data_IF_385618588389
#
_entry.id   IF_385618588389
#
_cell.length_a   1.000
_cell.length_b   1.000
_cell.length_c   1.000
_cell.angle_alpha   90.00
_cell.angle_beta   90.00
_cell.angle_gamma   90.00
#
_symmetry.space_group_name_H-M   'P 1'
#
loop_
_entity.id
_entity.type
_entity.pdbx_description
1 polymer ?
#
# COMPACT_ATOMS: atom_id res chain seq x y z
N UNK A 1 -28.22 36.39 -34.65
CA UNK A 1 -27.16 35.16 -34.92
C UNK A 1 -28.23 34.26 -33.62
N UNK A 2 -29.35 33.56 -33.45
CA UNK A 2 -29.36 32.79 -32.10
C UNK A 2 -28.59 31.72 -31.99
N UNK A 3 -27.65 32.17 -30.95
CA UNK A 3 -27.28 31.29 -30.00
C UNK A 3 -27.70 30.29 -29.13
N UNK A 4 -28.19 29.14 -30.26
CA UNK A 4 -28.65 28.08 -29.86
C UNK A 4 -27.85 27.49 -28.20
N UNK A 5 -28.90 27.29 -26.70
CA UNK A 5 -28.61 26.47 -26.02
C UNK A 5 -27.62 25.48 -25.74
N UNK A 6 -26.81 24.94 -25.75
CA UNK A 6 -26.52 23.62 -25.76
C UNK A 6 -27.41 23.04 -25.18
N UNK A 7 -28.07 21.67 -25.95
CA UNK A 7 -28.87 20.90 -24.86
C UNK A 7 -27.79 20.21 -23.79
N UNK A 8 -28.59 19.60 -22.92
CA UNK A 8 -28.16 19.58 -21.28
C UNK A 8 -28.23 18.04 -21.52
N UNK A 9 -27.28 17.47 -21.65
CA UNK A 9 -26.68 16.24 -22.06
C UNK A 9 -26.86 15.72 -20.37
N UNK A 10 -27.48 14.76 -19.97
CA UNK A 10 -27.93 14.18 -18.72
C UNK A 10 -27.31 12.77 -18.63
N UNK A 11 -25.23 12.44 -18.86
CA UNK A 11 -24.51 11.20 -18.71
C UNK A 11 -23.16 11.07 -18.52
N UNK A 12 -22.86 9.99 -18.22
CA UNK A 12 -21.24 10.18 -17.62
C UNK A 12 -20.65 10.80 -19.17
N UNK A 13 -20.06 11.53 -19.22
CA UNK A 13 -18.72 11.29 -20.43
C UNK A 13 -17.06 10.80 -20.18
N UNK A 14 -17.40 9.91 -21.00
CA UNK A 14 -15.87 9.05 -21.10
C UNK A 14 -14.98 10.07 -21.98
N UNK A 15 -13.84 9.82 -21.41
CA UNK A 15 -12.71 10.96 -21.97
C UNK A 15 -11.41 9.87 -22.49
N UNK A 16 -11.02 9.79 -23.55
CA UNK A 16 -9.81 9.09 -24.19
C UNK A 16 -8.27 9.51 -22.90
N UNK A 17 -7.70 8.30 -22.72
CA UNK A 17 -6.63 8.51 -22.15
C UNK A 17 -5.79 9.61 -22.65
N UNK A 18 -5.22 10.30 -21.81
CA UNK A 18 -4.46 11.56 -22.13
C UNK A 18 -5.26 13.08 -23.00
N UNK A 19 -6.25 12.89 -22.77
CA UNK A 19 -7.08 14.06 -23.24
C UNK A 19 -6.68 15.66 -22.83
N UNK A 20 -6.41 15.43 -21.16
CA UNK A 20 -5.87 16.31 -20.37
C UNK A 20 -4.71 17.20 -21.57
N UNK A 21 -4.15 16.24 -21.89
CA UNK A 21 -3.17 16.64 -22.88
C UNK A 21 -2.58 17.80 -24.12
N UNK A 22 -4.02 17.23 -24.43
CA UNK A 22 -4.92 17.67 -26.02
C UNK A 22 -5.21 19.31 -25.51
N UNK A 23 -5.46 19.84 -24.28
CA UNK A 23 -6.10 21.26 -23.98
C UNK A 23 -4.96 22.28 -24.11
N UNK A 24 -5.63 23.30 -24.95
CA UNK A 24 -4.89 24.69 -24.87
C UNK A 24 -4.51 24.98 -23.67
N UNK A 25 -3.30 25.38 -23.52
CA UNK A 25 -2.69 26.35 -21.91
C UNK A 25 -2.29 27.79 -22.40
N UNK A 26 -3.16 28.38 -23.91
CA UNK A 26 -2.70 29.40 -23.49
C UNK A 26 -3.51 30.34 -22.83
N UNK A 27 -3.05 32.56 -22.44
CA UNK A 27 -3.53 32.99 -21.26
C UNK A 27 -5.51 33.01 -21.67
N UNK A 28 -6.14 32.83 -23.03
CA UNK A 28 -7.20 32.90 -23.45
C UNK A 28 -8.00 31.82 -22.77
N UNK A 29 -7.28 30.28 -23.15
CA UNK A 29 -7.80 29.11 -22.53
C UNK A 29 -8.06 29.07 -20.79
N UNK A 30 -6.83 29.22 -20.19
CA UNK A 30 -6.78 29.22 -18.72
C UNK A 30 -7.41 30.39 -18.17
N UNK A 31 -7.78 31.53 -18.46
CA UNK A 31 -8.88 32.46 -18.24
C UNK A 31 -10.25 31.87 -18.62
N UNK A 32 -10.84 31.13 -19.73
CA UNK A 32 -12.07 30.85 -19.79
C UNK A 32 -11.92 29.41 -18.67
N UNK A 33 -11.42 28.10 -18.34
CA UNK A 33 -11.16 27.35 -17.82
C UNK A 33 -11.31 27.89 -16.39
N UNK A 34 -10.57 28.67 -15.61
CA UNK A 34 -11.13 29.81 -14.16
C UNK A 34 -12.04 30.18 -14.31
N UNK A 35 -12.86 31.02 -15.44
CA UNK A 35 -14.39 31.66 -15.39
C UNK A 35 -14.78 30.48 -15.43
N UNK A 36 -14.94 29.46 -15.78
CA UNK A 36 -15.74 27.77 -15.94
C UNK A 36 -16.11 27.08 -14.63
N UNK A 37 -14.72 27.48 -13.78
CA UNK A 37 -14.88 27.35 -12.53
C UNK A 37 -14.30 25.62 -12.69
N UNK A 38 -13.55 25.29 -13.19
CA UNK A 38 -12.73 23.73 -14.38
C UNK A 38 -10.98 24.13 -14.16
N UNK A 39 -10.09 25.20 -13.20
CA UNK A 39 -8.54 25.26 -13.36
C UNK A 39 -7.82 24.09 -13.27
N UNK A 40 -8.28 23.18 -12.96
CA UNK A 40 -7.97 22.27 -12.29
C UNK A 40 -7.62 21.13 -13.36
N UNK A 41 -8.39 21.74 -14.81
CA UNK A 41 -8.62 20.47 -16.09
C UNK A 41 -7.45 20.20 -16.86
N UNK A 42 -6.96 20.96 -16.44
CA UNK A 42 -5.21 21.06 -17.47
C UNK A 42 -3.85 20.82 -16.68
N UNK A 43 -3.90 20.33 -15.38
CA UNK A 43 -3.31 19.00 -14.33
C UNK A 43 -3.10 17.93 -14.40
N UNK A 44 -2.29 17.80 -14.85
CA UNK A 44 -1.85 15.81 -15.12
C UNK A 44 -1.65 15.38 -13.84
N UNK A 45 -1.72 16.19 -12.63
CA UNK A 45 -1.65 15.70 -11.45
C UNK A 45 -2.36 15.28 -10.28
N UNK A 46 -3.55 16.16 -10.90
CA UNK A 46 -4.80 15.92 -10.44
C UNK A 46 -5.95 15.38 -11.14
N UNK A 47 -5.49 13.91 -11.51
CA UNK A 47 -6.35 12.53 -12.05
C UNK A 47 -5.84 11.73 -10.88
N UNK A 48 -7.24 10.80 -10.70
CA UNK A 48 -7.26 9.58 -9.54
C UNK A 48 -5.63 8.54 -10.27
N UNK A 49 -5.66 8.33 -11.28
CA UNK A 49 -4.39 7.54 -11.73
C UNK A 49 -2.69 7.97 -11.27
N UNK A 50 -3.25 9.45 -10.71
CA UNK A 50 -1.64 10.30 -10.57
C UNK A 50 -1.60 10.05 -8.75
N UNK A 51 -2.85 10.49 -8.14
CA UNK A 51 -2.99 9.54 -6.43
C UNK A 51 -2.55 8.77 -6.45
N UNK A 52 -3.48 7.54 -7.06
CA UNK A 52 -3.21 6.19 -6.89
C UNK A 52 -1.32 5.81 -7.11
N UNK A 53 -0.90 6.62 -8.59
CA UNK A 53 0.59 6.67 -8.47
C UNK A 53 1.09 6.54 -7.11
N UNK A 54 0.97 8.01 -6.96
CA UNK A 54 1.95 8.82 -5.35
C UNK A 54 1.35 7.34 -4.76
N UNK A 55 0.71 7.09 -4.29
CA UNK A 55 -0.13 5.96 -3.17
C UNK A 55 0.57 5.03 -2.77
N UNK A 56 0.83 4.15 -4.42
CA UNK A 56 1.76 3.13 -4.66
C UNK A 56 3.14 3.57 -4.57
N UNK A 57 3.76 4.37 -5.27
CA UNK A 57 5.10 4.86 -4.46
C UNK A 57 5.49 5.11 -3.05
N UNK A 58 4.34 5.41 -2.34
CA UNK A 58 5.02 5.85 -0.90
C UNK A 58 4.76 4.54 -0.45
N UNK A 59 3.83 3.97 -0.78
CA UNK A 59 3.65 1.98 0.14
C UNK A 59 5.35 1.16 -0.32
N UNK A 60 5.41 1.25 -1.97
CA UNK A 60 6.71 1.17 -2.11
C UNK A 60 8.12 1.56 -1.40
N UNK A 61 8.09 2.97 -1.37
CA UNK A 61 8.89 3.73 -0.42
C UNK A 61 9.14 3.06 1.13
N UNK A 62 7.79 2.76 1.37
CA UNK A 62 8.00 2.50 2.94
C UNK A 62 8.38 1.01 3.01
N UNK A 63 8.22 0.13 2.22
CA UNK A 63 8.82 -0.80 2.02
C UNK A 63 9.64 -1.07 2.07
N UNK A 64 10.61 -0.18 0.90
CA UNK A 64 12.05 -0.64 0.61
C UNK A 64 12.44 -0.08 2.34
N UNK A 65 12.18 1.14 2.77
CA UNK A 65 12.60 1.74 3.79
C UNK A 65 12.65 0.44 4.83
N UNK A 66 11.78 -0.03 5.05
CA UNK A 66 11.52 -1.43 6.35
C UNK A 66 12.39 -2.52 5.74
N UNK A 67 12.59 -3.28 4.71
CA UNK A 67 13.47 -3.87 4.04
C UNK A 67 15.43 -3.26 5.01
N UNK A 68 15.47 -1.93 4.45
CA UNK A 68 16.76 -1.63 4.55
C UNK A 68 16.97 -1.62 6.31
N UNK A 69 16.30 -1.53 6.78
CA UNK A 69 16.06 -1.52 8.75
C UNK A 69 16.63 -3.25 9.49
N UNK A 70 16.00 -4.24 8.42
CA UNK A 70 16.16 -5.89 8.59
C UNK A 70 17.19 -5.88 7.95
N UNK A 71 17.19 -5.70 6.90
CA UNK A 71 18.64 -5.74 6.50
C UNK A 71 20.29 -5.44 7.53
N UNK A 72 20.29 -4.69 7.14
CA UNK A 72 20.85 -3.77 8.12
C UNK A 72 21.21 -4.41 9.81
N UNK A 73 19.80 -5.20 10.64
CA UNK A 73 20.09 -5.58 11.45
C UNK A 73 20.67 -6.60 11.30
N UNK A 74 20.44 -7.87 10.25
CA UNK A 74 20.64 -8.88 9.92
C UNK A 74 22.38 -9.15 9.66
N UNK A 75 23.18 -7.75 9.19
CA UNK A 75 24.67 -7.91 9.29
C UNK A 75 25.24 -7.24 9.94
N UNK A 76 24.22 -7.01 10.92
CA UNK A 76 25.55 -6.47 12.43
C UNK A 76 25.13 -8.09 13.38
N UNK A 77 24.57 -9.03 12.66
CA UNK A 77 24.02 -10.39 13.46
C UNK A 77 25.29 -11.21 13.10
N UNK A 78 25.61 -12.74 14.14
CA UNK A 78 26.43 -13.76 13.74
C UNK A 78 25.56 -14.38 12.49
N UNK A 79 26.20 -15.22 11.20
CA UNK A 79 25.44 -15.62 9.91
C UNK A 79 24.49 -16.61 10.50
N UNK A 80 24.62 -17.13 11.51
CA UNK A 80 23.74 -18.43 11.83
C UNK A 80 22.86 -17.74 12.61
N UNK A 81 22.60 -17.06 13.61
CA UNK A 81 21.69 -15.95 14.15
C UNK A 81 20.81 -15.07 13.17
N UNK A 82 21.56 -14.48 12.00
CA UNK A 82 20.57 -13.97 10.71
C UNK A 82 20.24 -15.07 10.25
N UNK A 83 20.92 -16.15 9.83
CA UNK A 83 19.39 -16.55 9.11
C UNK A 83 18.63 -17.43 9.66
N UNK A 84 18.92 -17.48 10.95
CA UNK A 84 17.29 -18.13 12.00
C UNK A 84 16.56 -16.41 12.12
N UNK A 85 16.92 -15.36 12.06
CA UNK A 85 16.41 -14.83 12.60
C UNK A 85 15.32 -13.92 11.06
N UNK A 86 16.17 -13.85 9.93
CA UNK A 86 15.58 -13.69 8.37
C UNK A 86 14.50 -15.09 8.57
N UNK A 87 14.47 -16.58 8.62
CA UNK A 87 13.72 -17.26 8.63
C UNK A 87 12.15 -16.79 8.99
N UNK A 88 12.63 -16.86 10.73
CA UNK A 88 11.59 -16.38 11.73
C UNK A 88 10.61 -15.31 11.29
N UNK A 89 11.40 -14.33 10.51
CA UNK A 89 10.74 -12.78 10.31
C UNK A 89 9.83 -13.38 8.83
N UNK A 90 10.21 -14.21 7.70
CA UNK A 90 9.87 -14.90 6.62
C UNK A 90 8.37 -15.47 7.20
N UNK A 91 8.08 -16.05 8.51
CA UNK A 91 7.32 -17.33 8.99
C UNK A 91 6.25 -16.03 9.57
N UNK A 92 6.88 -15.61 10.18
CA UNK A 92 5.91 -14.50 10.42
C UNK A 92 5.25 -13.43 9.55
N UNK A 93 6.36 -12.88 8.87
CA UNK A 93 5.29 -12.36 7.54
C UNK A 93 4.25 -13.16 7.13
N UNK A 94 4.13 -14.12 6.83
CA UNK A 94 3.21 -15.69 6.36
C UNK A 94 2.12 -15.67 7.18
N UNK A 95 2.15 -16.08 8.86
CA UNK A 95 1.44 -16.19 9.41
C UNK A 95 0.46 -14.86 9.62
N UNK A 96 1.40 -14.12 9.61
CA UNK A 96 0.22 -12.33 9.90
C UNK A 96 -0.54 -11.84 8.10
N UNK A 97 -0.21 -12.73 7.26
CA UNK A 97 -0.85 -12.01 5.90
C UNK A 97 -1.78 -13.31 6.00
N UNK A 98 -1.58 -14.47 6.48
CA UNK A 98 -2.90 -15.26 6.76
C UNK A 98 -4.10 -14.95 7.72
N UNK A 99 -3.42 -14.19 8.85
CA UNK A 99 -4.45 -13.94 9.69
C UNK A 99 -5.20 -12.79 9.43
N UNK A 100 -4.52 -11.49 8.96
CA UNK A 100 -5.13 -10.58 8.46
C UNK A 100 -6.00 -10.88 6.87
N UNK A 101 -5.66 -11.89 6.45
CA UNK A 101 -6.53 -12.50 5.17
C UNK A 101 -7.26 -13.15 6.15
N UNK A 102 -7.63 -13.71 7.30
CA UNK A 102 -9.20 -14.55 7.34
C UNK A 102 -10.22 -13.04 7.82
N UNK A 103 -9.97 -12.06 7.71
CA UNK A 103 -10.79 -11.19 8.55
C UNK A 103 -11.51 -10.08 7.36
N UNK A 104 -11.91 -11.18 5.98
CA UNK A 104 -12.59 -10.90 4.52
C UNK A 104 -14.02 -10.54 5.24
N UNK A 105 -14.37 -9.30 4.61
CA UNK A 105 -15.83 -8.86 5.10
C UNK A 105 -15.93 -7.60 5.82
N UNK A 106 -17.12 -6.62 6.33
CA UNK A 106 -16.99 -5.51 7.34
C UNK A 106 -16.86 -6.09 8.72
N UNK A 107 -15.58 -6.94 9.01
CA UNK A 107 -15.07 -7.23 10.82
C UNK A 107 -14.16 -6.09 10.73
N UNK A 108 -14.54 -5.39 11.38
CA UNK A 108 -13.78 -4.92 12.41
C UNK A 108 -12.33 -5.23 13.45
N UNK A 109 -11.22 -4.75 13.36
CA UNK A 109 -10.12 -5.67 14.01
C UNK A 109 -10.33 -4.95 15.34
N UNK A 110 -10.05 -5.99 16.33
CA UNK A 110 -10.50 -5.65 18.00
C UNK A 110 -9.10 -5.95 18.58
N UNK A 111 -8.70 -5.59 19.72
CA UNK A 111 -7.44 -5.09 20.19
C UNK A 111 -7.31 -6.86 20.94
N UNK A 112 -8.43 -7.44 20.94
CA UNK A 112 -8.35 -8.75 21.76
C UNK A 112 -8.27 -9.82 20.77
N UNK A 113 -8.62 -10.07 18.94
CA UNK A 113 -8.23 -10.45 18.11
C UNK A 113 -6.74 -10.24 17.98
N UNK A 114 -5.54 -8.75 18.34
CA UNK A 114 -4.51 -8.90 18.31
C UNK A 114 -3.85 -9.68 19.01
N UNK A 115 -4.26 -9.14 20.36
CA UNK A 115 -4.53 -10.37 21.34
C UNK A 115 -3.73 -11.56 21.78
N UNK A 116 -5.01 -12.15 20.91
CA UNK A 116 -4.93 -13.32 20.58
C UNK A 116 -4.60 -14.02 19.99
N UNK A 117 -3.96 -13.65 18.74
CA UNK A 117 -2.97 -13.85 17.24
C UNK A 117 -1.65 -13.91 18.29
N UNK A 118 -1.31 -12.82 18.98
CA UNK A 118 0.04 -12.95 19.74
C UNK A 118 0.43 -14.20 21.08
N UNK A 119 -0.86 -14.41 21.37
CA UNK A 119 -0.99 -15.31 22.46
C UNK A 119 -0.78 -16.73 22.32
N UNK A 120 -1.21 -16.98 20.74
CA UNK A 120 -1.10 -18.54 19.82
C UNK A 120 -0.01 -18.70 19.46
N UNK A 121 0.66 -17.33 18.62
CA UNK A 121 2.30 -17.16 18.23
C UNK A 121 3.69 -18.01 19.71
N UNK A 122 2.77 -17.33 20.76
CA UNK A 122 4.13 -17.77 22.04
C UNK A 122 3.54 -18.89 22.42
N UNK A 123 2.55 -19.36 22.67
CA UNK A 123 1.65 -20.99 23.05
C UNK A 123 2.60 -21.63 21.93
N UNK A 124 2.48 -21.81 20.49
CA UNK A 124 3.20 -22.62 19.69
C UNK A 124 5.14 -22.61 19.92
N UNK A 125 5.21 -21.57 20.20
CA UNK A 125 6.73 -21.28 20.52
C UNK A 125 7.29 -21.95 22.00
N UNK A 126 6.69 -22.09 23.01
CA UNK A 126 6.76 -22.97 23.77
C UNK A 126 6.34 -24.28 23.45
N UNK A 127 5.62 -24.74 23.18
CA UNK A 127 5.45 -26.26 22.74
C UNK A 127 6.85 -26.96 22.21
N UNK A 128 7.41 -25.64 21.26
CA UNK A 128 8.39 -26.30 20.27
C UNK A 128 9.67 -26.59 21.03
N UNK A 129 9.64 -25.84 22.54
CA UNK A 129 10.85 -26.38 23.44
C UNK A 129 10.40 -26.65 24.20
N UNK A 130 9.50 -27.70 24.84
CA UNK A 130 9.25 -28.45 25.32
C UNK A 130 9.15 -29.71 25.02
N UNK A 131 9.05 -29.99 23.78
CA UNK A 131 9.63 -30.83 23.22
C UNK A 131 10.67 -31.82 23.16
N UNK A 132 11.21 -31.44 24.24
CA UNK A 132 12.49 -32.26 24.73
C UNK A 132 13.76 -32.58 23.64
N UNK A 133 13.91 -31.76 22.40
CA UNK A 133 15.24 -32.12 21.48
C UNK A 133 16.05 -30.88 21.85
N UNK A 134 17.37 -31.81 22.60
CA UNK A 134 18.04 -30.50 22.96
C UNK A 134 18.42 -29.82 21.82
N UNK A 135 18.78 -29.03 21.43
CA UNK A 135 19.60 -28.09 20.61
C UNK A 135 21.41 -28.65 20.39
N UNK A 136 20.74 -29.27 19.24
CA UNK A 136 22.73 -30.19 18.55
C UNK A 136 23.25 -28.80 18.54
N UNK A 137 24.08 -28.34 19.37
CA UNK A 137 25.48 -28.09 19.17
C UNK A 137 26.22 -28.46 18.61
N UNK A 138 26.50 -28.97 17.31
CA UNK A 138 27.51 -29.51 16.59
C UNK A 138 28.60 -28.72 16.69
N UNK A 139 29.44 -28.99 17.52
CA UNK A 139 30.93 -28.09 17.45
C UNK A 139 31.79 -28.58 16.24
#
# INVERSE_FOLDING_TARGET
MDVKDPKKIIGSSFWVEGWRQQLCTCSSCIELYKKEGVPFITDQQDTLQAYENKSRERMMAKEKQSEDGLSKALSSMDRVAAVELAHQYNQFKEELGEWLGSFKGDKVVKVEDVQEFFSSMQARKRARMDDGIPPSFCR
#
